data_IF_037999946577
#
_entry.id   IF_037999946577
#
_cell.length_a   1.000
_cell.length_b   1.000
_cell.length_c   1.000
_cell.angle_alpha   90.00
_cell.angle_beta   90.00
_cell.angle_gamma   90.00
#
_symmetry.space_group_name_H-M   'P 1'
#
loop_
_entity.id
_entity.type
_entity.pdbx_description
1 polymer ?
#
# COMPACT_ATOMS: atom_id res chain seq x y z
N UNK A 1 42.97 23.22 -23.23
CA UNK A 1 43.01 21.69 -22.06
C UNK A 1 42.00 22.45 -21.11
N UNK A 2 41.04 21.92 -20.85
CA UNK A 2 40.04 22.05 -19.93
C UNK A 2 40.12 20.79 -19.17
N UNK A 3 40.68 20.92 -17.96
CA UNK A 3 40.41 19.48 -17.09
C UNK A 3 38.91 18.81 -16.55
N UNK A 4 38.34 17.83 -16.95
CA UNK A 4 37.40 17.43 -16.86
C UNK A 4 37.72 17.01 -15.70
N UNK A 5 37.68 17.39 -14.50
CA UNK A 5 37.50 16.59 -13.03
C UNK A 5 36.43 15.75 -13.13
N UNK A 6 36.22 14.33 -13.24
CA UNK A 6 35.32 13.51 -13.09
C UNK A 6 35.08 13.40 -11.25
N UNK A 7 33.76 13.66 -11.63
CA UNK A 7 33.54 13.97 -9.41
C UNK A 7 33.53 12.68 -9.15
N UNK A 8 34.78 12.38 -8.43
CA UNK A 8 35.11 11.70 -7.74
C UNK A 8 33.81 10.83 -6.78
N UNK A 9 33.14 10.04 -6.82
CA UNK A 9 32.36 8.99 -6.57
C UNK A 9 32.71 8.64 -5.58
N UNK A 10 32.46 8.88 -3.84
CA UNK A 10 32.23 8.49 -2.49
C UNK A 10 31.10 6.73 -2.67
N UNK A 11 31.78 5.64 -1.71
CA UNK A 11 30.56 4.92 -1.42
C UNK A 11 30.91 5.37 0.23
N UNK A 12 30.04 5.67 1.13
CA UNK A 12 29.71 5.84 2.53
C UNK A 12 28.87 5.21 3.14
N UNK A 13 29.14 4.33 4.03
CA UNK A 13 28.14 3.48 5.09
C UNK A 13 27.86 4.30 6.43
N UNK A 14 26.91 4.90 6.39
CA UNK A 14 26.09 5.69 7.39
C UNK A 14 25.70 4.27 8.34
N UNK A 15 25.87 4.59 10.34
CA UNK A 15 25.20 3.83 10.94
C UNK A 15 24.28 4.82 11.61
N UNK A 16 23.15 4.09 11.39
CA UNK A 16 21.33 5.24 11.42
C UNK A 16 20.99 4.56 12.35
N UNK A 17 21.51 4.48 14.12
CA UNK A 17 20.64 3.90 14.93
C UNK A 17 19.18 3.85 15.50
N UNK A 18 18.83 5.06 15.10
CA UNK A 18 16.81 4.94 15.13
C UNK A 18 16.28 4.35 13.61
N UNK A 19 16.88 3.92 12.84
CA UNK A 19 16.38 3.55 11.73
C UNK A 19 15.70 1.95 11.52
N UNK A 20 14.45 1.83 12.66
CA UNK A 20 13.97 0.20 12.71
C UNK A 20 13.17 0.49 11.57
N UNK A 21 12.24 1.19 11.43
CA UNK A 21 10.88 1.23 10.52
C UNK A 21 11.04 2.43 9.23
N UNK A 22 10.23 1.83 8.56
CA UNK A 22 10.01 2.36 6.85
C UNK A 22 9.97 3.95 7.04
N UNK A 23 9.33 4.66 8.22
CA UNK A 23 9.00 5.94 7.97
C UNK A 23 10.21 6.48 8.48
N UNK A 24 11.91 5.97 9.16
CA UNK A 24 12.48 6.60 8.92
C UNK A 24 13.18 6.50 7.95
N UNK A 25 13.12 5.18 6.88
CA UNK A 25 14.09 5.34 5.80
C UNK A 25 13.42 6.63 4.88
N UNK A 26 12.03 6.30 4.99
CA UNK A 26 11.30 7.44 4.35
C UNK A 26 11.85 8.58 4.33
N UNK A 27 11.83 9.27 5.85
CA UNK A 27 12.32 10.68 5.91
C UNK A 27 14.09 10.49 5.21
N UNK A 28 14.64 9.90 5.85
CA UNK A 28 16.28 9.70 4.89
C UNK A 28 16.16 9.79 3.61
N UNK A 29 15.13 9.29 2.70
CA UNK A 29 15.37 9.56 1.15
C UNK A 29 14.45 11.20 1.12
N UNK A 30 13.96 11.35 1.65
CA UNK A 30 13.10 12.56 1.25
C UNK A 30 14.33 13.78 1.88
N UNK A 31 15.06 13.61 2.50
CA UNK A 31 16.16 14.75 3.34
C UNK A 31 17.48 14.83 2.53
N UNK A 32 17.46 13.51 1.70
CA UNK A 32 18.71 13.28 0.64
C UNK A 32 18.20 13.81 -0.57
N UNK A 33 17.14 13.81 -0.55
CA UNK A 33 16.47 14.31 -2.30
C UNK A 33 16.98 14.82 -3.17
N UNK A 34 18.06 16.23 -2.34
CA UNK A 34 18.49 16.73 -2.87
C UNK A 34 20.21 17.14 -3.08
N UNK A 35 20.90 15.80 -2.90
CA UNK A 35 21.86 16.03 -3.27
C UNK A 35 22.11 14.93 -4.12
N UNK A 36 23.52 15.11 -4.64
CA UNK A 36 23.90 14.03 -6.31
C UNK A 36 24.05 12.43 -5.58
N UNK A 37 23.44 11.76 -5.07
CA UNK A 37 23.02 10.69 -4.59
C UNK A 37 22.93 9.41 -5.93
N UNK A 38 23.69 8.86 -6.30
CA UNK A 38 24.05 7.53 -7.28
C UNK A 38 22.88 6.36 -6.91
N UNK A 39 23.23 6.12 -5.56
CA UNK A 39 22.51 4.78 -5.16
C UNK A 39 22.49 4.80 -3.76
N UNK A 40 20.99 4.23 -3.29
CA UNK A 40 21.31 4.64 -1.74
C UNK A 40 20.51 3.12 -1.48
N UNK A 41 21.23 2.09 -0.66
CA UNK A 41 20.81 0.85 0.02
C UNK A 41 20.66 0.89 1.64
N UNK A 42 19.55 0.19 1.57
CA UNK A 42 18.94 0.46 3.63
C UNK A 42 19.08 -1.10 4.67
N UNK A 43 20.03 -1.17 4.89
CA UNK A 43 20.10 -2.74 5.67
C UNK A 43 19.64 -1.93 7.03
N UNK A 44 18.29 -2.36 7.30
CA UNK A 44 17.54 -1.84 8.48
C UNK A 44 17.84 -3.08 10.06
N UNK A 45 18.32 -4.49 8.98
CA UNK A 45 18.47 -5.24 10.39
C UNK A 45 20.18 -4.94 11.02
N UNK A 46 20.60 -4.64 10.12
CA UNK A 46 21.82 -3.95 10.19
C UNK A 46 22.35 -2.30 10.90
N UNK A 47 21.03 -1.16 10.82
CA UNK A 47 20.90 -0.14 11.13
C UNK A 47 22.27 0.50 10.02
N UNK A 48 22.39 0.26 9.07
CA UNK A 48 23.13 0.81 7.62
C UNK A 48 22.84 1.38 6.60
N UNK A 49 23.45 2.37 6.01
CA UNK A 49 22.47 3.21 5.22
C UNK A 49 24.16 3.61 4.07
N UNK A 50 23.72 2.71 3.25
CA UNK A 50 25.14 2.43 2.29
C UNK A 50 24.82 3.91 0.93
N UNK A 51 25.47 4.69 0.80
CA UNK A 51 25.15 5.49 -0.39
C UNK A 51 26.59 5.53 -1.38
N UNK A 52 25.93 5.31 -2.52
CA UNK A 52 27.11 6.52 -3.36
C UNK A 52 26.88 7.95 -3.83
N UNK A 53 27.32 8.66 -3.99
CA UNK A 53 27.76 10.06 -3.77
C UNK A 53 28.38 10.63 -4.80
N UNK A 54 28.05 11.78 -5.24
CA UNK A 54 29.10 12.64 -5.44
C UNK A 54 29.47 13.53 -4.45
N UNK A 55 28.61 13.97 -3.50
CA UNK A 55 28.90 14.91 -2.73
C UNK A 55 30.49 14.76 -1.92
N UNK A 56 30.57 15.73 -0.49
CA UNK A 56 31.87 15.04 0.87
C UNK A 56 30.62 13.99 1.22
N UNK A 57 31.43 13.22 2.02
CA UNK A 57 30.69 12.14 3.10
C UNK A 57 30.01 13.40 4.18
N UNK A 58 30.88 14.27 4.61
CA UNK A 58 29.73 15.48 6.35
C UNK A 58 29.10 16.42 5.27
N UNK A 59 28.82 16.59 4.16
CA UNK A 59 27.50 17.02 3.43
C UNK A 59 26.73 16.29 3.39
N UNK A 60 26.62 14.67 3.43
CA UNK A 60 25.78 14.32 3.18
C UNK A 60 25.07 13.83 4.97
N UNK A 61 26.28 13.34 5.95
CA UNK A 61 26.11 13.36 7.46
C UNK A 61 25.33 14.82 7.39
N UNK A 62 25.65 16.01 7.59
CA UNK A 62 24.80 17.11 7.50
C UNK A 62 23.46 17.10 6.91
N UNK A 63 22.79 16.71 6.45
CA UNK A 63 21.52 15.89 5.48
C UNK A 63 20.89 15.57 6.99
N UNK A 64 21.61 14.41 7.36
CA UNK A 64 20.78 13.01 7.98
C UNK A 64 20.89 13.78 9.72
N UNK A 65 21.87 14.70 10.26
CA UNK A 65 21.79 14.69 11.77
C UNK A 65 20.56 15.72 11.87
N UNK A 66 19.71 16.48 11.35
CA UNK A 66 18.61 17.37 11.86
C UNK A 66 17.72 15.99 11.76
N UNK A 67 17.42 14.76 11.27
CA UNK A 67 16.28 13.71 11.66
C UNK A 67 16.37 13.30 12.75
N UNK A 68 17.26 13.44 13.51
CA UNK A 68 17.25 12.83 14.88
C UNK A 68 17.92 11.59 14.89
N UNK A 69 18.34 10.85 14.25
CA UNK A 69 18.18 9.19 14.00
C UNK A 69 19.97 8.74 14.61
N UNK A 70 20.46 10.63 15.03
CA UNK A 70 21.85 9.33 15.67
C UNK A 70 23.03 8.83 14.43
N UNK A 71 22.67 9.56 13.10
CA UNK A 71 23.87 8.92 11.97
C UNK A 71 24.78 9.45 12.29
N UNK A 72 25.85 8.30 12.30
CA UNK A 72 27.23 8.74 11.95
C UNK A 72 28.09 8.61 10.93
N UNK A 73 29.02 8.85 10.44
CA UNK A 73 30.07 7.76 9.19
C UNK A 73 30.75 6.93 10.18
N UNK A 74 30.41 5.29 9.34
CA UNK A 74 31.20 4.27 9.48
C UNK A 74 32.01 4.20 8.74
N UNK A 75 32.36 4.51 7.62
CA UNK A 75 33.07 4.14 6.64
C UNK A 75 33.16 5.35 5.53
N UNK A 76 34.10 5.62 4.67
CA UNK A 76 34.12 6.21 3.01
C UNK A 76 34.93 5.64 2.31
N UNK A 77 34.86 5.88 1.41
CA UNK A 77 35.67 5.27 -0.03
C UNK A 77 35.38 5.69 -1.37
N UNK A 78 36.49 6.66 -1.82
CA UNK A 78 36.76 6.98 -3.01
C UNK A 78 36.45 5.84 -4.01
N UNK A 79 36.22 5.49 -4.59
CA UNK A 79 36.00 4.61 -5.93
C UNK A 79 36.93 4.73 -6.74
N UNK A 80 38.02 4.48 -7.32
CA UNK A 80 38.76 5.30 -8.01
C UNK A 80 38.06 4.48 -9.78
N UNK A 81 37.70 3.35 -9.85
CA UNK A 81 37.26 2.66 -10.94
C UNK A 81 35.85 3.09 -10.61
N UNK A 82 34.93 3.31 -10.60
CA UNK A 82 33.84 3.55 -11.11
C UNK A 82 33.67 3.43 -12.27
N UNK A 83 33.52 2.06 -13.18
CA UNK A 83 32.93 1.99 -14.14
C UNK A 83 31.89 2.44 -13.87
N UNK A 84 31.01 3.50 -14.53
CA UNK A 84 29.49 3.34 -14.95
C UNK A 84 29.16 2.52 -15.79
N UNK A 85 29.17 1.00 -14.94
CA UNK A 85 28.09 0.08 -15.69
C UNK A 85 26.45 0.78 -15.95
N UNK A 86 26.62 0.84 -16.68
CA UNK A 86 25.06 1.45 -17.21
C UNK A 86 24.10 0.83 -16.26
N UNK A 87 23.48 1.93 -15.52
CA UNK A 87 22.51 1.08 -14.35
C UNK A 87 21.69 -0.08 -15.75
N UNK A 88 22.20 -0.98 -15.66
CA UNK A 88 20.82 -2.05 -15.93
C UNK A 88 20.47 -3.12 -14.29
N UNK A 89 20.52 -1.81 -13.57
CA UNK A 89 19.39 -1.69 -12.37
C UNK A 89 18.33 -1.51 -12.42
N UNK A 90 17.23 -2.49 -12.53
CA UNK A 90 15.76 -2.57 -12.16
C UNK A 90 14.30 -2.07 -13.32
N UNK A 91 15.35 -1.77 -14.33
CA UNK A 91 14.00 -1.62 -15.70
C UNK A 91 13.25 -2.95 -15.35
N UNK A 92 13.67 -3.82 -15.56
CA UNK A 92 13.08 -5.15 -15.53
C UNK A 92 12.23 -5.51 -14.43
N UNK A 93 12.77 -5.38 -13.40
CA UNK A 93 12.28 -5.22 -11.84
C UNK A 93 10.87 -4.27 -11.28
N UNK A 94 11.31 -2.56 -11.94
CA UNK A 94 10.18 -1.89 -12.22
C UNK A 94 8.90 -2.59 -13.03
N UNK A 95 9.15 -2.49 -14.01
CA UNK A 95 8.33 -3.24 -15.03
C UNK A 95 7.59 -4.44 -14.47
N UNK A 96 8.04 -5.25 -14.17
CA UNK A 96 7.51 -6.61 -13.51
C UNK A 96 6.83 -6.06 -11.78
N UNK A 97 6.82 -5.31 -11.16
CA UNK A 97 6.77 -4.86 -10.31
C UNK A 97 5.32 -4.09 -10.96
N UNK A 98 5.35 -3.19 -11.46
CA UNK A 98 4.20 -2.66 -12.47
C UNK A 98 2.96 -3.70 -12.36
N UNK A 99 3.66 -4.50 -13.89
CA UNK A 99 2.76 -5.40 -14.02
C UNK A 99 2.02 -6.46 -12.73
N UNK A 100 2.47 -6.49 -11.80
CA UNK A 100 1.85 -7.39 -10.25
C UNK A 100 0.77 -5.97 -10.02
N UNK A 101 1.32 -4.67 -9.98
CA UNK A 101 0.28 -3.86 -9.60
C UNK A 101 -1.14 -3.72 -10.40
N UNK A 102 -0.64 -3.81 -11.77
CA UNK A 102 -1.35 -3.80 -12.76
C UNK A 102 -2.54 -4.87 -12.64
N UNK A 103 -2.41 -6.05 -12.25
CA UNK A 103 -2.77 -7.35 -11.89
C UNK A 103 -3.60 -7.37 -10.65
N UNK A 104 -2.86 -6.75 -9.39
CA UNK A 104 -3.55 -6.44 -8.32
C UNK A 104 -5.13 -5.01 -8.57
N UNK A 105 -4.77 -4.47 -9.25
CA UNK A 105 -5.84 -3.34 -10.04
C UNK A 105 -7.12 -4.03 -10.28
N UNK A 106 -6.65 -4.79 -11.28
CA UNK A 106 -7.56 -5.25 -12.36
C UNK A 106 -8.23 -6.36 -11.84
N UNK A 107 -7.63 -7.20 -10.31
CA UNK A 107 -8.38 -8.31 -10.17
C UNK A 107 -9.38 -7.19 -8.67
N UNK A 108 -8.71 -6.55 -8.00
CA UNK A 108 -9.34 -5.66 -7.33
C UNK A 108 -11.06 -5.10 -7.68
N UNK A 109 -10.16 -4.12 -8.63
CA UNK A 109 -11.47 -3.70 -9.80
C UNK A 109 -12.46 -4.15 -10.17
N UNK A 110 -12.23 -5.80 -10.55
CA UNK A 110 -13.09 -6.62 -11.08
C UNK A 110 -14.01 -6.50 -9.71
N UNK A 111 -13.65 -7.46 -9.00
CA UNK A 111 -14.21 -8.09 -7.79
C UNK A 111 -15.18 -6.62 -7.26
N UNK A 112 -14.77 -5.11 -7.08
CA UNK A 112 -15.52 -4.33 -6.59
C UNK A 112 -17.23 -4.09 -7.02
N UNK A 113 -16.88 -4.51 -8.34
CA UNK A 113 -18.03 -4.62 -9.61
C UNK A 113 -18.83 -5.58 -9.10
N UNK A 114 -18.29 -6.81 -9.27
CA UNK A 114 -19.21 -7.65 -8.93
C UNK A 114 -19.84 -8.12 -7.57
N UNK A 115 -19.04 -7.76 -6.37
CA UNK A 115 -19.17 -7.68 -4.87
C UNK A 115 -20.23 -6.46 -5.05
N UNK A 116 -20.47 -5.19 -5.57
CA UNK A 116 -21.42 -3.84 -5.13
C UNK A 116 -23.08 -4.40 -5.88
N UNK A 117 -22.72 -5.45 -6.74
CA UNK A 117 -23.57 -5.65 -7.88
C UNK A 117 -24.40 -6.85 -7.13
N UNK A 118 -23.43 -7.99 -6.44
CA UNK A 118 -24.11 -8.94 -5.79
C UNK A 118 -24.80 -8.47 -4.46
N UNK A 119 -23.98 -7.94 -3.59
CA UNK A 119 -24.70 -7.29 -2.72
C UNK A 119 -25.42 -6.68 -1.81
N UNK A 120 -25.73 -5.47 -3.61
CA UNK A 120 -27.31 -4.81 -3.91
C UNK A 120 -28.32 -5.61 -4.04
N UNK A 121 -28.01 -6.64 -5.40
CA UNK A 121 -29.20 -7.46 -5.11
C UNK A 121 -29.41 -8.82 -4.27
N UNK A 122 -28.79 -8.87 -3.82
CA UNK A 122 -28.52 -9.78 -1.75
C UNK A 122 -28.89 -8.86 -1.33
N UNK A 123 -29.31 -7.96 -1.10
CA UNK A 123 -29.42 -7.44 0.27
C UNK A 123 -28.42 -7.36 0.70
N UNK A 124 -27.44 -7.62 0.92
CA UNK A 124 -26.31 -7.85 1.79
C UNK A 124 -25.03 -6.78 2.34
N UNK A 125 -24.87 -6.48 3.58
CA UNK A 125 -24.34 -4.99 3.89
C UNK A 125 -22.87 -5.20 4.41
N UNK A 126 -23.01 -7.31 4.66
CA UNK A 126 -21.25 -7.21 4.12
C UNK A 126 -20.97 -7.02 2.98
N UNK A 127 -21.22 -7.87 1.85
CA UNK A 127 -21.17 -7.95 0.54
C UNK A 127 -20.84 -6.58 0.14
N UNK A 128 -21.45 -5.62 0.20
CA UNK A 128 -21.31 -4.11 -0.16
C UNK A 128 -20.37 -3.59 0.42
N UNK A 129 -20.12 -3.59 2.14
CA UNK A 129 -18.55 -3.05 2.88
C UNK A 129 -17.61 -4.01 2.10
N UNK A 130 -17.62 -5.08 1.99
CA UNK A 130 -16.31 -5.73 0.98
C UNK A 130 -15.85 -5.44 -0.09
N UNK A 131 -17.05 -5.15 -0.59
CA UNK A 131 -16.69 -4.73 -2.14
C UNK A 131 -15.91 -2.75 -1.94
N UNK A 132 -16.42 -2.10 -0.99
CA UNK A 132 -15.99 -1.01 -0.76
C UNK A 132 -14.53 -0.68 -0.45
N UNK A 133 -14.03 -1.96 0.46
CA UNK A 133 -12.79 -2.34 0.36
C UNK A 133 -11.92 -2.35 -0.61
N UNK A 134 -12.28 -3.52 -1.69
CA UNK A 134 -11.79 -3.77 -3.02
C UNK A 134 -10.88 -2.27 -3.59
N UNK A 135 -12.69 -1.32 -2.98
CA UNK A 135 -12.39 0.10 -3.99
C UNK A 135 -11.47 0.42 -3.79
N UNK A 136 -10.59 0.50 -2.41
CA UNK A 136 -10.20 1.27 -2.09
C UNK A 136 -8.85 1.06 -2.36
N UNK A 137 -8.89 -0.44 -1.94
CA UNK A 137 -7.13 -0.88 -2.42
C UNK A 137 -7.16 -0.30 -4.10
N UNK A 138 -7.92 -1.06 -4.99
CA UNK A 138 -7.80 -0.38 -6.10
C UNK A 138 -7.70 0.70 -6.49
N UNK A 139 -7.53 2.02 -5.84
CA UNK A 139 -7.77 3.06 -6.05
C UNK A 139 -6.31 3.78 -5.67
N UNK A 140 -5.87 2.69 -3.97
CA UNK A 140 -4.34 2.89 -3.90
C UNK A 140 -3.47 2.39 -4.88
N UNK A 141 -3.81 0.89 -5.79
CA UNK A 141 -3.08 0.93 -6.82
C UNK A 141 -3.28 1.88 -7.60
N UNK A 142 -4.18 2.08 -8.30
CA UNK A 142 -3.73 3.35 -9.32
C UNK A 142 -3.23 4.94 -9.07
N UNK A 143 -3.20 5.15 -7.45
CA UNK A 143 -2.06 6.18 -6.95
C UNK A 143 -0.96 5.55 -7.45
N UNK A 144 -0.46 4.64 -6.82
CA UNK A 144 0.86 3.76 -7.21
C UNK A 144 0.98 3.64 -8.26
N UNK A 145 0.27 3.05 -9.29
CA UNK A 145 0.95 3.22 -10.96
C UNK A 145 0.84 4.64 -11.40
N UNK A 146 -0.02 5.37 -11.10
CA UNK A 146 0.01 7.24 -11.49
C UNK A 146 1.13 7.80 -11.20
N UNK A 147 1.98 7.53 -9.93
CA UNK A 147 2.74 7.96 -9.36
C UNK A 147 4.15 7.57 -10.05
N UNK A 148 4.18 6.34 -10.13
CA UNK A 148 5.51 6.11 -11.15
C UNK A 148 6.12 7.45 -12.57
N UNK A 149 7.06 8.22 -12.23
CA UNK A 149 7.66 9.08 -13.13
C UNK A 149 6.88 10.72 -12.77
N UNK A 150 5.93 10.68 -11.59
CA UNK A 150 5.58 11.75 -11.63
C UNK A 150 5.62 12.85 -10.18
N UNK A 151 6.01 14.19 -10.41
CA UNK A 151 6.07 14.94 -9.03
C UNK A 151 4.87 14.67 -8.01
N UNK A 152 5.50 14.58 -6.65
CA UNK A 152 5.24 14.55 -5.48
C UNK A 152 3.23 14.98 -5.17
N UNK A 153 3.58 16.37 -5.66
CA UNK A 153 1.73 16.95 -5.45
C UNK A 153 0.77 16.77 -6.16
N UNK A 154 1.25 15.99 -7.54
CA UNK A 154 0.37 14.93 -7.93
C UNK A 154 -0.25 13.63 -7.67
N UNK A 155 0.42 12.93 -6.57
CA UNK A 155 0.40 11.90 -6.06
C UNK A 155 -0.72 12.03 -4.79
N UNK A 156 -0.34 13.39 -3.91
CA UNK A 156 -1.28 13.47 -3.01
C UNK A 156 -2.82 13.73 -3.37
N UNK A 157 -2.68 14.51 -4.69
CA UNK A 157 -4.33 14.99 -5.10
C UNK A 157 -5.06 13.58 -5.76
N UNK A 158 -4.63 12.58 -6.05
CA UNK A 158 -5.07 11.90 -6.65
C UNK A 158 -5.35 10.81 -5.54
N UNK A 159 -4.75 10.70 -4.65
CA UNK A 159 -4.70 9.94 -3.20
C UNK A 159 -5.80 10.75 -2.55
N UNK A 160 -6.17 12.16 -2.36
CA UNK A 160 -7.56 13.03 -1.54
C UNK A 160 -8.82 12.47 -2.62
N UNK A 161 -8.83 12.59 -4.00
CA UNK A 161 -9.41 12.27 -4.54
C UNK A 161 -10.12 10.90 -4.41
N UNK A 162 -9.23 10.08 -4.33
CA UNK A 162 -9.43 8.49 -4.09
C UNK A 162 -10.53 8.76 -2.60
N UNK A 163 -9.68 9.10 -1.97
CA UNK A 163 -10.18 9.43 -0.32
C UNK A 163 -11.83 9.91 -0.21
N UNK A 164 -12.00 10.80 -0.50
CA UNK A 164 -13.26 11.54 -0.85
C UNK A 164 -14.13 10.97 -1.61
N UNK A 165 -14.27 10.23 -2.36
CA UNK A 165 -15.31 9.04 -3.07
C UNK A 165 -15.73 8.13 -2.78
N UNK A 166 -14.34 7.40 -1.81
CA UNK A 166 -14.21 6.58 -0.54
C UNK A 166 -15.11 6.52 0.51
N UNK A 167 -15.18 7.81 0.96
CA UNK A 167 -16.24 8.65 2.25
C UNK A 167 -17.37 8.79 1.52
N UNK A 168 -17.94 9.07 0.20
CA UNK A 168 -19.14 9.19 0.05
C UNK A 168 -19.40 7.58 -0.19
N UNK A 169 -19.20 6.78 -0.59
CA UNK A 169 -19.56 5.50 -0.82
C UNK A 169 -19.54 4.89 0.36
N UNK A 170 -18.75 4.82 1.41
CA UNK A 170 -19.44 4.40 2.46
C UNK A 170 -20.03 4.91 3.69
N UNK A 171 -20.46 6.53 3.21
CA UNK A 171 -21.52 7.30 3.83
C UNK A 171 -22.73 6.72 3.37
N UNK A 172 -22.69 6.17 2.02
CA UNK A 172 -24.04 5.68 1.04
C UNK A 172 -24.43 4.51 1.78
N UNK A 173 -22.89 3.51 1.94
CA UNK A 173 -23.51 1.41 2.46
C UNK A 173 -24.12 1.90 4.14
N UNK A 174 -23.25 2.66 4.85
CA UNK A 174 -23.99 3.01 6.35
C UNK A 174 -25.37 3.29 6.32
N UNK A 175 -25.41 4.19 5.48
CA UNK A 175 -27.27 4.92 4.96
C UNK A 175 -27.92 3.32 4.51
N UNK A 176 -27.46 2.96 3.53
CA UNK A 176 -28.25 1.71 3.02
C UNK A 176 -28.62 0.45 4.13
N UNK A 177 -27.54 0.18 4.60
CA UNK A 177 -27.39 -0.82 6.16
C UNK A 177 -28.46 -0.35 7.19
N UNK A 178 -28.11 0.96 7.17
CA UNK A 178 -29.34 1.57 8.37
C UNK A 178 -30.96 1.34 7.94
N UNK A 179 -31.16 1.71 6.98
CA UNK A 179 -32.23 1.74 5.77
C UNK A 179 -32.66 0.10 6.02
N UNK A 180 -31.33 -0.87 5.75
CA UNK A 180 -32.12 -2.19 5.83
C UNK A 180 -32.17 -2.69 7.24
N UNK A 181 -31.52 -2.46 8.57
CA UNK A 181 -32.12 -2.38 9.76
C UNK A 181 -33.68 -2.24 10.03
N UNK A 182 -33.76 -0.89 9.55
CA UNK A 182 -35.24 -0.23 9.77
C UNK A 182 -36.28 -1.37 8.49
N UNK A 183 -35.73 -1.52 7.82
CA UNK A 183 -36.83 -2.29 7.18
C UNK A 183 -37.00 -4.09 7.65
N UNK A 184 -35.83 -4.52 8.14
CA UNK A 184 -35.94 -5.68 8.64
C UNK A 184 -35.63 -6.47 7.52
N UNK A 185 -34.82 -6.18 6.52
CA UNK A 185 -34.28 -6.70 4.94
C UNK A 185 -33.18 -8.64 5.68
N UNK A 186 -33.99 -9.53 5.36
CA UNK A 186 -33.14 -10.46 5.39
C UNK A 186 -32.08 -10.23 3.98
N UNK A 187 -30.84 -11.36 3.95
CA UNK A 187 -29.75 -11.19 2.98
C UNK A 187 -30.26 -12.29 2.12
N UNK A 188 -29.68 -12.56 0.97
CA UNK A 188 -29.85 -13.83 0.52
C UNK A 188 -28.00 -14.87 0.63
N UNK A 189 -28.55 -15.62 1.46
CA UNK A 189 -26.88 -16.31 2.21
C UNK A 189 -26.53 -16.79 1.02
N UNK A 190 -27.15 -17.69 0.12
CA UNK A 190 -25.63 -18.04 -0.99
C UNK A 190 -25.23 -16.66 -1.50
N UNK A 191 -25.42 -15.90 -2.16
CA UNK A 191 -25.24 -15.11 -2.86
C UNK A 191 -23.65 -14.80 -1.98
N UNK A 192 -24.10 -14.33 -0.30
CA UNK A 192 -23.02 -14.14 0.41
C UNK A 192 -21.73 -14.87 0.43
N UNK A 193 -21.89 -16.36 0.63
CA UNK A 193 -21.22 -17.04 0.63
C UNK A 193 -20.35 -17.47 -0.86
N UNK A 194 -21.12 -17.38 -1.95
CA UNK A 194 -20.07 -17.85 -2.98
C UNK A 194 -19.75 -17.09 -3.72
N UNK A 195 -20.28 -15.48 -3.36
CA UNK A 195 -19.09 -14.19 -3.84
C UNK A 195 -18.27 -14.22 -2.83
N UNK A 196 -18.53 -14.06 -1.78
CA UNK A 196 -17.10 -14.15 -0.60
C UNK A 196 -15.96 -15.05 -0.92
N UNK A 197 -16.69 -16.18 -1.62
CA UNK A 197 -15.71 -17.24 -1.53
C UNK A 197 -15.09 -16.51 -2.78
N UNK A 198 -15.49 -16.28 -3.90
CA UNK A 198 -15.03 -15.87 -5.48
C UNK A 198 -13.74 -14.92 -4.64
N UNK A 199 -14.11 -14.10 -3.99
CA UNK A 199 -13.72 -13.02 -3.28
C UNK A 199 -12.49 -13.54 -2.96
N UNK A 200 -12.58 -14.24 -1.72
CA UNK A 200 -11.15 -14.99 -1.19
C UNK A 200 -10.38 -15.44 -1.71
N UNK A 201 -10.83 -16.48 -3.31
CA UNK A 201 -9.97 -17.42 -3.66
C UNK A 201 -9.14 -15.40 -4.72
N UNK A 202 -9.78 -14.54 -4.60
CA UNK A 202 -8.85 -13.51 -5.84
C UNK A 202 -8.09 -13.07 -4.57
N UNK A 203 -8.54 -12.84 -3.63
CA UNK A 203 -7.32 -12.42 -2.56
C UNK A 203 -6.30 -13.04 -2.21
N UNK A 204 -6.45 -14.15 -2.24
CA UNK A 204 -5.71 -15.49 -1.39
C UNK A 204 -4.57 -15.63 -2.87
N UNK A 205 -4.55 -15.29 -4.19
CA UNK A 205 -3.95 -14.89 -5.30
C UNK A 205 -3.54 -13.47 -5.06
N UNK A 206 -3.62 -12.95 -4.73
CA UNK A 206 -3.11 -11.55 -4.52
C UNK A 206 -2.11 -11.17 -3.94
N UNK A 207 -2.47 -11.81 -1.97
CA UNK A 207 -1.40 -12.45 -1.39
C UNK A 207 -0.38 -13.23 -1.48
N UNK A 208 -1.04 -14.45 -2.87
CA UNK A 208 0.41 -15.06 -2.81
C UNK A 208 1.14 -14.45 -3.86
N UNK A 209 0.62 -13.84 -4.72
CA UNK A 209 1.87 -12.91 -5.80
C UNK A 209 2.62 -12.06 -4.93
N UNK A 210 1.83 -11.12 -3.87
CA UNK A 210 2.76 -10.29 -3.18
C UNK A 210 3.77 -11.03 -2.22
N UNK A 211 3.41 -12.54 -1.67
CA UNK A 211 4.02 -12.69 -0.76
C UNK A 211 5.43 -13.39 -1.09
N UNK A 212 5.40 -13.68 -2.72
CA UNK A 212 6.90 -13.82 -3.33
C UNK A 212 7.70 -13.13 -3.22
N UNK A 213 7.48 -11.62 -3.38
CA UNK A 213 8.14 -10.09 -3.21
C UNK A 213 8.07 -9.53 -1.52
N UNK A 214 7.65 -10.14 -0.61
CA UNK A 214 7.34 -9.72 0.30
C UNK A 214 8.56 -8.70 0.99
N UNK A 215 9.97 -9.16 0.96
CA UNK A 215 11.05 -8.71 1.20
C UNK A 215 11.59 -7.64 0.62
N UNK A 216 10.89 -7.05 -0.72
CA UNK A 216 11.36 -6.22 -1.92
C UNK A 216 11.05 -4.38 -1.14
N UNK A 217 10.47 -4.70 -0.28
CA UNK A 217 10.23 -3.17 0.57
C UNK A 217 9.36 -3.01 1.50
N UNK A 218 8.90 -1.64 1.79
CA UNK A 218 8.14 -1.12 2.92
C UNK A 218 6.82 -1.58 2.27
N UNK A 219 6.16 -1.24 0.97
CA UNK A 219 5.35 -0.85 0.21
C UNK A 219 4.97 -2.18 -0.33
N UNK A 220 5.39 -3.19 0.12
CA UNK A 220 5.42 -4.90 0.07
C UNK A 220 4.81 -5.74 1.00
N UNK A 221 5.21 -4.95 2.08
CA UNK A 221 4.67 -5.44 3.55
C UNK A 221 3.96 -4.76 3.74
N UNK A 222 3.39 -3.44 3.51
CA UNK A 222 2.05 -2.77 3.42
C UNK A 222 1.22 -3.34 2.72
N UNK A 223 1.25 -3.71 1.01
CA UNK A 223 0.12 -4.12 0.42
C UNK A 223 0.16 -5.99 1.15
N UNK A 224 0.97 -6.21 1.89
CA UNK A 224 0.91 -7.47 2.52
C UNK A 224 -0.38 -8.25 3.50
N UNK A 225 -0.31 -6.61 4.18
CA UNK A 225 -0.93 -6.24 4.94
C UNK A 225 -2.76 -6.36 5.23
N UNK A 226 -2.45 -5.41 3.62
CA UNK A 226 -4.30 -4.80 3.71
C UNK A 226 -4.36 -6.25 2.30
N UNK A 227 -3.66 -6.83 1.90
CA UNK A 227 -4.27 -8.14 0.90
C UNK A 227 -4.84 -9.61 2.53
N UNK A 228 -4.31 -9.18 3.42
CA UNK A 228 -4.21 -10.32 4.91
C UNK A 228 -5.73 -9.72 5.40
N UNK A 229 -6.18 -8.54 5.50
CA UNK A 229 -7.08 -8.04 6.14
C UNK A 229 -8.25 -8.41 4.87
N UNK A 230 -8.04 -8.30 3.38
CA UNK A 230 -9.13 -8.50 2.60
C UNK A 230 -9.54 -10.07 2.93
N UNK A 231 -8.73 -10.76 3.14
CA UNK A 231 -9.21 -12.22 3.70
C UNK A 231 -9.64 -12.45 5.01
N UNK A 232 -9.91 -11.48 5.40
CA UNK A 232 -10.52 -11.81 6.90
C UNK A 232 -11.51 -11.43 6.97
N UNK A 233 -11.77 -10.04 6.04
CA UNK A 233 -13.32 -9.79 5.80
C UNK A 233 -14.07 -10.63 4.72
N UNK A 234 -13.48 -10.84 3.92
CA UNK A 234 -14.19 -12.08 3.21
C UNK A 234 -14.22 -13.00 3.86
N UNK A 235 -13.51 -14.02 5.08
CA UNK A 235 -14.19 -14.97 5.95
C UNK A 235 -15.05 -14.46 6.96
N UNK A 236 -15.19 -13.05 7.23
CA UNK A 236 -15.93 -12.85 8.00
C UNK A 236 -17.35 -12.88 7.09
N UNK A 237 -18.03 -12.60 6.29
CA UNK A 237 -18.65 -12.22 5.04
C UNK A 237 -18.71 -13.96 4.83
N UNK A 238 -18.23 -14.99 4.68
CA UNK A 238 -18.86 -16.36 4.57
C UNK A 238 -19.46 -16.74 6.23
N UNK A 239 -18.65 -16.44 6.98
CA UNK A 239 -19.07 -16.94 8.55
C UNK A 239 -20.90 -16.22 8.48
N UNK A 240 -20.75 -14.84 8.40
CA UNK A 240 -22.19 -14.29 8.34
C UNK A 240 -22.99 -15.06 7.59
N UNK A 241 -23.06 -15.10 6.68
CA UNK A 241 -23.55 -15.69 5.22
C UNK A 241 -24.33 -17.39 5.98
N UNK A 242 -23.73 -18.14 7.02
CA UNK A 242 -23.57 -19.05 7.13
C UNK A 242 -24.63 -18.75 8.47
N UNK A 243 -24.02 -18.26 9.59
CA UNK A 243 -24.91 -17.68 10.71
C UNK A 243 -26.52 -17.30 10.20
N UNK A 244 -26.51 -16.31 9.18
CA UNK A 244 -27.45 -15.60 8.48
C UNK A 244 -29.10 -17.01 8.03
N UNK A 245 -27.78 -18.33 7.81
CA UNK A 245 -28.82 -19.36 7.54
C UNK A 245 -29.14 -19.84 8.72
N UNK A 246 -27.93 -20.29 9.43
CA UNK A 246 -28.50 -21.41 10.73
C UNK A 246 -28.99 -20.39 11.87
N UNK A 247 -28.91 -19.00 11.98
CA UNK A 247 -29.77 -18.20 13.37
C UNK A 247 -31.16 -18.09 12.38
N UNK A 248 -31.44 -17.63 11.09
CA UNK A 248 -32.73 -17.41 10.56
C UNK A 248 -32.80 -16.08 11.22
N UNK A 249 -31.67 -14.80 10.57
CA UNK A 249 -31.29 -13.73 10.99
C UNK A 249 -30.55 -12.83 10.19
N UNK A 250 -31.17 -11.83 9.69
CA UNK A 250 -30.24 -10.74 9.34
C UNK A 250 -28.97 -10.09 9.86
N UNK A 251 -28.88 -10.12 10.94
CA UNK A 251 -28.12 -9.58 12.20
C UNK A 251 -26.49 -9.40 12.13
N UNK A 252 -26.25 -11.12 11.70
CA UNK A 252 -24.91 -11.51 11.29
C UNK A 252 -23.95 -10.83 10.39
N UNK A 253 -25.09 -10.27 8.96
CA UNK A 253 -24.78 -9.85 7.90
C UNK A 253 -24.56 -7.96 8.66
N UNK A 254 -25.31 -7.70 9.02
CA UNK A 254 -25.60 -5.72 9.10
C UNK A 254 -24.44 -6.14 10.27
N UNK A 255 -24.18 -6.71 11.54
CA UNK A 255 -22.74 -6.56 12.17
C UNK A 255 -21.60 -6.87 11.37
N UNK A 256 -21.31 -7.67 10.47
CA UNK A 256 -20.24 -8.03 9.96
C UNK A 256 -19.83 -6.83 8.52
N UNK A 257 -20.99 -6.35 8.02
CA UNK A 257 -21.19 -4.84 7.23
C UNK A 257 -20.54 -3.64 7.68
N UNK A 258 -21.13 -3.11 9.19
CA UNK A 258 -20.54 -2.38 9.68
C UNK A 258 -19.07 -2.58 10.17
N UNK A 259 -18.61 -3.58 10.89
CA UNK A 259 -17.43 -3.85 11.14
C UNK A 259 -16.37 -3.75 9.84
N UNK A 260 -16.66 -4.18 8.88
CA UNK A 260 -15.69 -3.62 7.77
C UNK A 260 -15.80 -2.46 7.18
N UNK A 261 -16.90 -1.53 6.95
CA UNK A 261 -17.29 -0.41 6.64
C UNK A 261 -16.74 0.63 7.48
N UNK A 262 -16.59 0.73 8.99
CA UNK A 262 -15.65 1.36 9.49
C UNK A 262 -14.57 0.97 9.44
N UNK A 263 -13.86 -0.15 9.39
CA UNK A 263 -12.23 -0.13 8.55
C UNK A 263 -12.17 0.61 7.54
N UNK A 264 -12.66 0.28 6.32
CA UNK A 264 -12.67 1.33 5.28
C UNK A 264 -13.18 2.83 5.65
N UNK A 265 -14.05 3.41 6.44
CA UNK A 265 -14.03 4.71 6.62
C UNK A 265 -13.16 5.28 7.30
N UNK A 266 -11.75 4.84 8.18
CA UNK A 266 -10.87 4.69 8.67
C UNK A 266 -9.71 5.03 7.99
N UNK A 267 -9.96 3.93 6.96
CA UNK A 267 -9.08 3.97 5.75
C UNK A 267 -8.62 5.33 5.16
N UNK A 268 -10.17 5.67 4.64
CA UNK A 268 -10.71 6.67 3.49
C UNK A 268 -10.12 8.28 5.09
N UNK A 269 -10.77 8.48 6.07
CA UNK A 269 -10.10 9.60 6.78
C UNK A 269 -8.67 9.62 6.92
N UNK A 270 -7.69 8.51 7.14
CA UNK A 270 -6.49 8.37 7.32
C UNK A 270 -5.86 9.21 5.81
N UNK A 271 -6.14 8.58 4.96
CA UNK A 271 -5.75 9.34 3.23
C UNK A 271 -6.42 10.61 3.39
N UNK A 272 -7.20 11.23 3.78
CA UNK A 272 -7.84 12.55 3.82
C UNK A 272 -6.37 13.60 4.69
N UNK A 273 -6.28 12.59 5.45
CA UNK A 273 -5.35 13.61 6.64
C UNK A 273 -3.85 13.44 6.31
N UNK A 274 -3.53 13.08 5.14
CA UNK A 274 -2.17 12.72 4.16
C UNK A 274 -1.56 14.70 3.89
N UNK A 275 -0.38 15.01 4.35
CA UNK A 275 0.26 16.01 3.80
C UNK A 275 0.83 16.49 3.57
#
# INVERSE_FOLDING_TARGET
MSNHLNPSISKTIFIVPAMDCPSEEQMIRMALGSLSIHTMDFDIPNRKLIICHSEEPNVVLDKLVPLGFGAKIESSQVLEDFEIKPIQLDAAKDAQERKVLIWLLALNGLMFFVEIIAGWIAQSAGLIADALDMFADAAVYVVALYAVGKAAQHKLKAAKLAGVVELLLTALAFWRTGYQIYIGTMPEPNAMIWISLLALTVNVTCLYLISKRKNDGVHMRASYIFSANDVLANLGVIVAGVLVVWLNSPYPDWVIGLVIGFLVLSGAIRILRLK
#
